data_IF_740981481544
#
_entry.id   IF_740981481544
#
_cell.length_a   1.000
_cell.length_b   1.000
_cell.length_c   1.000
_cell.angle_alpha   90.00
_cell.angle_beta   90.00
_cell.angle_gamma   90.00
#
_symmetry.space_group_name_H-M   'P 1'
#
loop_
_entity.id
_entity.type
_entity.pdbx_description
1 polymer ?
#
# COMPACT_ATOMS: atom_id res chain seq x y z
N UNK A 1 -9.52 1.94 -24.87
CA UNK A 1 -10.07 0.63 -24.30
C UNK A 1 -10.30 0.72 -23.03
N UNK A 2 -11.59 0.95 -22.75
CA UNK A 2 -12.37 1.05 -21.49
C UNK A 2 -12.28 0.32 -20.76
N UNK A 3 -11.36 0.17 -19.04
CA UNK A 3 -11.31 -1.36 -18.48
C UNK A 3 -12.77 -1.73 -17.68
N UNK A 4 -12.52 -2.71 -18.38
CA UNK A 4 -13.78 -3.75 -17.66
C UNK A 4 -13.41 -4.12 -16.37
N UNK A 5 -13.63 -3.07 -15.53
CA UNK A 5 -13.57 -3.60 -13.99
C UNK A 5 -14.75 -3.19 -13.82
N UNK A 6 -15.44 -4.24 -13.52
CA UNK A 6 -16.36 -5.00 -12.75
C UNK A 6 -16.80 -4.00 -11.49
N UNK A 7 -18.02 -3.48 -11.53
CA UNK A 7 -18.33 -1.96 -10.00
C UNK A 7 -18.24 -3.04 -9.07
N UNK A 8 -17.08 -2.65 -8.18
CA UNK A 8 -16.84 -3.74 -6.82
C UNK A 8 -18.44 -3.77 -6.05
N UNK A 9 -18.93 -4.68 -6.21
CA UNK A 9 -20.45 -4.91 -5.37
C UNK A 9 -19.76 -4.98 -4.27
N UNK A 10 -20.96 -5.90 -3.49
CA UNK A 10 -21.19 -5.77 -2.13
C UNK A 10 -20.66 -7.05 -1.70
N UNK A 11 -20.08 -7.63 -2.40
CA UNK A 11 -19.48 -9.15 -2.59
C UNK A 11 -17.81 -9.47 -2.48
N UNK A 12 -17.31 -8.09 -2.59
CA UNK A 12 -15.74 -8.47 -2.15
C UNK A 12 -14.77 -8.03 -3.20
N UNK A 13 -13.71 -8.61 -3.31
CA UNK A 13 -13.00 -8.61 -4.72
C UNK A 13 -12.29 -10.31 -4.53
N UNK A 14 -11.66 -10.68 -5.81
CA UNK A 14 -10.95 -11.77 -5.52
C UNK A 14 -9.73 -11.65 -5.44
N UNK A 15 -9.28 -12.46 -5.30
CA UNK A 15 -7.54 -13.19 -5.14
C UNK A 15 -6.83 -12.79 -6.22
N UNK A 16 -7.44 -12.72 -7.52
CA UNK A 16 -6.67 -12.14 -9.03
C UNK A 16 -6.51 -10.91 -9.02
N UNK A 17 -8.26 -10.54 -8.27
CA UNK A 17 -7.86 -8.72 -8.65
C UNK A 17 -6.91 -8.05 -7.67
N UNK A 18 -6.34 -8.77 -6.70
CA UNK A 18 -5.32 -8.07 -5.79
C UNK A 18 -3.68 -8.38 -6.48
N UNK A 19 -3.68 -9.10 -7.38
CA UNK A 19 -2.34 -9.49 -7.51
C UNK A 19 -1.72 -8.78 -8.24
N UNK A 20 -1.98 -7.49 -8.94
CA UNK A 20 -0.97 -6.65 -9.35
C UNK A 20 -1.06 -5.04 -8.71
N UNK A 21 -1.96 -4.95 -7.76
CA UNK A 21 -2.27 -3.89 -6.55
C UNK A 21 -3.40 -3.01 -7.71
N UNK A 22 -3.99 -2.55 -8.64
CA UNK A 22 -4.62 -2.09 -9.50
C UNK A 22 -6.07 -1.98 -8.68
N UNK A 23 -6.41 -3.30 -7.70
CA UNK A 23 -7.55 -2.47 -6.94
C UNK A 23 -7.12 -1.60 -6.03
N UNK A 24 -5.88 -1.61 -5.72
CA UNK A 24 -5.67 -0.88 -4.20
C UNK A 24 -5.90 0.42 -5.02
N UNK A 25 -5.12 0.76 -6.10
CA UNK A 25 -4.84 2.18 -6.72
C UNK A 25 -6.41 2.76 -7.27
N UNK A 26 -7.46 2.08 -7.60
CA UNK A 26 -8.68 2.24 -8.39
C UNK A 26 -9.47 2.62 -6.89
N UNK A 27 -9.58 2.15 -5.81
CA UNK A 27 -9.96 2.50 -4.25
C UNK A 27 -9.68 3.71 -3.75
N UNK A 28 -7.92 3.90 -3.99
CA UNK A 28 -7.51 5.30 -3.42
C UNK A 28 -8.28 6.00 -4.11
N UNK A 29 -8.02 6.39 -5.99
CA UNK A 29 -8.37 7.13 -6.45
C UNK A 29 -10.21 7.59 -6.41
N UNK A 30 -11.06 7.06 -6.24
CA UNK A 30 -12.35 6.91 -5.80
C UNK A 30 -12.52 7.35 -4.53
N UNK A 31 -12.01 7.06 -3.74
CA UNK A 31 -12.02 7.61 -2.10
C UNK A 31 -11.91 8.74 -2.07
N UNK A 32 -10.58 9.93 -2.93
CA UNK A 32 -10.51 11.27 -3.57
C UNK A 32 -11.83 11.81 -3.82
N UNK A 33 -12.64 11.35 -4.63
CA UNK A 33 -13.70 11.74 -5.49
C UNK A 33 -15.05 11.92 -4.74
N UNK A 34 -14.93 10.66 -3.35
CA UNK A 34 -15.91 10.95 -2.60
C UNK A 34 -15.50 9.90 -1.16
N UNK A 35 -15.04 11.24 -0.40
CA UNK A 35 -14.65 10.78 0.99
C UNK A 35 -15.50 9.99 2.42
N UNK A 36 -16.04 8.49 1.68
CA UNK A 36 -17.07 8.15 2.71
C UNK A 36 -16.44 6.83 3.54
N UNK A 37 -16.80 6.55 4.65
CA UNK A 37 -16.03 5.83 5.98
C UNK A 37 -16.11 4.76 4.64
N UNK A 38 -17.35 4.37 4.34
CA UNK A 38 -17.49 3.19 3.49
C UNK A 38 -16.34 2.51 2.78
N UNK A 39 -15.78 3.64 1.99
CA UNK A 39 -15.03 3.60 1.39
C UNK A 39 -13.18 3.40 1.42
N UNK A 40 -13.24 4.20 2.79
CA UNK A 40 -11.96 4.34 3.66
C UNK A 40 -12.06 2.90 4.33
N UNK A 41 -13.32 2.09 4.65
CA UNK A 41 -12.95 0.64 5.38
C UNK A 41 -12.85 -0.61 3.82
N UNK A 42 -13.12 0.09 3.09
CA UNK A 42 -12.81 -0.92 1.94
C UNK A 42 -11.43 -1.00 1.51
N UNK A 43 -10.45 0.60 1.62
CA UNK A 43 -9.13 0.62 1.28
C UNK A 43 -8.74 -0.32 2.35
N UNK A 44 -8.72 -0.18 3.77
CA UNK A 44 -7.88 -0.87 4.60
C UNK A 44 -8.23 -2.34 4.49
N UNK A 45 -9.58 -3.29 4.10
CA UNK A 45 -9.37 -3.94 3.51
C UNK A 45 -8.50 -4.57 2.59
N UNK A 46 -8.87 -4.00 1.48
CA UNK A 46 -7.69 -4.17 0.44
C UNK A 46 -6.10 -4.25 0.73
N UNK A 47 -5.85 -2.98 1.66
CA UNK A 47 -4.54 -2.76 1.62
C UNK A 47 -3.90 -4.55 2.92
N UNK A 48 -4.98 -4.45 3.59
CA UNK A 48 -4.76 -5.47 4.61
C UNK A 48 -4.31 -7.02 3.30
N UNK A 49 -5.22 -7.36 2.55
CA UNK A 49 -5.26 -8.67 1.50
C UNK A 49 -4.62 -8.44 0.41
N UNK A 50 -4.05 -7.37 0.27
CA UNK A 50 -2.94 -7.03 -0.74
C UNK A 50 -1.46 -7.03 -0.38
N UNK A 51 -0.34 -7.71 -1.29
CA UNK A 51 0.90 -7.82 -1.40
C UNK A 51 1.53 -6.37 -1.68
N UNK A 52 2.21 -5.86 -1.45
CA UNK A 52 3.10 -4.10 -1.83
C UNK A 52 4.68 -4.48 -1.90
N UNK A 53 4.89 -3.57 -2.97
CA UNK A 53 6.22 -3.40 -3.47
C UNK A 53 7.17 -2.32 -2.00
N UNK A 54 7.90 -3.20 -1.53
CA UNK A 54 9.09 -2.68 -0.20
C UNK A 54 10.55 -2.16 -1.41
N UNK A 55 11.13 -1.29 -1.80
CA UNK A 55 12.24 -1.00 -2.20
C UNK A 55 12.94 -1.08 -1.40
N UNK A 56 13.95 -2.13 -1.96
CA UNK A 56 15.28 -1.94 -0.61
C UNK A 56 16.70 -1.87 -1.38
N UNK A 57 17.47 -1.61 -0.35
CA UNK A 57 19.09 -0.68 -1.09
C UNK A 57 19.73 -1.96 -1.21
N UNK A 58 20.42 -2.09 -2.70
CA UNK A 58 20.84 -3.78 -3.24
C UNK A 58 21.77 -4.21 -2.30
N UNK A 59 22.60 -3.51 -2.03
CA UNK A 59 23.58 -3.97 -1.20
C UNK A 59 23.33 -4.07 0.12
N UNK A 60 22.80 -3.66 0.67
CA UNK A 60 22.29 -3.64 2.57
C UNK A 60 21.39 -3.92 2.49
N UNK A 61 20.13 -4.34 1.45
CA UNK A 61 18.84 -4.64 1.55
C UNK A 61 17.93 -4.41 2.85
N UNK A 62 18.38 -2.73 3.06
CA UNK A 62 17.67 -2.25 4.12
C UNK A 62 16.57 -1.70 3.06
N UNK A 63 15.13 -1.15 4.08
CA UNK A 63 14.37 -0.96 2.82
C UNK A 63 15.05 0.70 3.00
N UNK A 64 14.24 1.12 2.00
CA UNK A 64 14.63 2.66 1.47
C UNK A 64 13.31 3.32 2.77
N UNK A 65 14.02 4.84 2.75
CA UNK A 65 12.89 5.82 3.82
C UNK A 65 12.45 6.98 2.88
N UNK A 66 11.22 7.44 2.83
CA UNK A 66 10.90 8.64 2.29
C UNK A 66 11.14 9.74 3.87
N UNK A 67 11.45 10.39 3.73
CA UNK A 67 11.46 11.59 4.84
C UNK A 67 10.35 13.11 4.39
N UNK A 68 9.57 13.72 4.98
CA UNK A 68 9.40 15.04 5.25
C UNK A 68 9.92 15.83 5.53
N UNK A 69 9.31 17.27 5.24
CA UNK A 69 9.78 18.33 6.02
C UNK A 69 10.08 18.67 7.24
N UNK A 70 9.48 17.84 8.17
CA UNK A 70 9.49 17.81 9.38
C UNK A 70 10.11 17.14 10.18
N UNK A 71 11.08 15.85 9.08
CA UNK A 71 12.27 14.80 9.02
C UNK A 71 11.42 13.85 10.14
N UNK A 72 10.20 13.55 9.22
CA UNK A 72 9.07 11.91 9.74
C UNK A 72 10.03 11.35 8.92
N UNK A 73 10.63 10.49 8.88
CA UNK A 73 10.89 8.91 8.36
C UNK A 73 9.92 7.81 7.86
N UNK A 74 9.47 7.50 7.03
CA UNK A 74 8.34 6.52 6.44
C UNK A 74 9.18 5.45 5.89
N UNK A 75 8.46 4.51 6.51
CA UNK A 75 9.24 3.08 5.45
C UNK A 75 7.99 3.50 3.94
N UNK A 76 8.54 3.44 2.34
CA UNK A 76 7.90 3.76 1.29
C UNK A 76 7.66 2.57 1.60
N UNK A 77 6.35 2.07 0.98
CA UNK A 77 5.61 1.13 0.20
C UNK A 77 4.57 1.68 -0.81
N UNK A 78 4.45 0.78 -2.02
CA UNK A 78 3.60 0.84 -3.50
C UNK A 78 3.09 -0.16 -3.46
N UNK A 79 1.52 -0.02 -3.89
CA UNK A 79 0.62 -0.47 -4.71
C UNK A 79 1.29 -1.41 -5.53
N UNK A 80 1.96 -0.47 -6.49
CA UNK A 80 2.50 -0.76 -7.92
C UNK A 80 3.73 -0.53 -8.55
N UNK A 81 4.32 -0.64 -9.29
CA UNK A 81 5.64 0.42 -9.61
C UNK A 81 5.46 1.24 -10.44
N UNK A 82 3.82 1.62 -10.75
CA UNK A 82 4.29 2.85 -11.71
C UNK A 82 3.42 3.76 -10.64
N UNK A 83 3.58 3.36 -9.35
CA UNK A 83 3.44 4.60 -8.33
C UNK A 83 4.97 5.19 -7.77
N UNK A 84 6.05 4.61 -8.37
CA UNK A 84 7.45 4.93 -8.57
C UNK A 84 7.37 5.59 -9.73
N UNK A 85 8.34 7.08 -9.35
CA UNK A 85 9.29 7.34 -10.64
C UNK A 85 10.33 6.63 -10.79
N UNK A 86 10.51 6.59 -12.20
CA UNK A 86 11.26 5.40 -13.04
C UNK A 86 12.66 5.34 -12.77
N UNK A 87 13.29 6.68 -12.51
CA UNK A 87 14.68 6.42 -11.56
C UNK A 87 14.85 6.61 -10.51
N UNK A 88 13.84 6.61 -9.54
CA UNK A 88 13.88 6.01 -8.19
C UNK A 88 13.84 4.39 -8.23
N UNK A 89 12.87 3.79 -9.35
CA UNK A 89 12.96 2.39 -9.30
C UNK A 89 14.03 1.92 -9.58
N UNK A 90 14.70 2.39 -10.44
CA UNK A 90 15.95 1.31 -10.69
C UNK A 90 17.22 1.76 -9.98
N UNK A 91 17.12 2.50 -8.85
CA UNK A 91 17.93 2.60 -8.09
C UNK A 91 17.77 1.41 -6.88
N UNK A 92 16.86 0.52 -6.87
CA UNK A 92 16.31 -0.34 -6.02
C UNK A 92 16.11 -1.84 -6.21
N UNK A 93 16.02 -2.76 -5.19
CA UNK A 93 15.57 -4.27 -5.66
C UNK A 93 14.08 -4.34 -4.99
N UNK A 94 13.18 -4.35 -5.42
CA UNK A 94 11.94 -4.26 -5.10
C UNK A 94 11.10 -5.36 -4.82
N UNK A 95 10.83 -5.57 -3.29
CA UNK A 95 10.60 -6.79 -2.94
C UNK A 95 9.23 -7.10 -2.57
N UNK A 96 8.23 -7.83 -2.91
CA UNK A 96 6.60 -7.78 -2.53
C UNK A 96 6.57 -8.74 -1.42
N UNK A 97 5.89 -7.79 -0.60
CA UNK A 97 6.06 -8.29 0.46
C UNK A 97 4.55 -8.35 0.89
N UNK A 98 3.48 -8.79 2.34
CA UNK A 98 1.74 -8.87 2.64
C UNK A 98 1.82 -7.49 3.40
N UNK A 99 0.55 -6.88 4.05
CA UNK A 99 1.14 -5.99 4.88
C UNK A 99 1.47 -5.90 6.21
N UNK A 100 1.30 -7.37 6.67
CA UNK A 100 1.74 -8.00 7.98
C UNK A 100 3.29 -7.27 7.93
N UNK A 101 4.21 -7.94 7.01
CA UNK A 101 5.57 -8.29 6.98
C UNK A 101 5.87 -6.72 6.80
N UNK A 102 5.08 -5.71 6.14
CA UNK A 102 5.39 -4.23 5.74
C UNK A 102 5.61 -3.68 7.51
N UNK A 103 4.63 -3.95 8.36
CA UNK A 103 4.39 -3.60 9.47
C UNK A 103 5.65 -3.87 10.48
N UNK A 104 5.79 -5.46 10.69
CA UNK A 104 7.04 -5.79 11.15
C UNK A 104 8.08 -5.24 10.39
N UNK A 105 8.47 -5.22 9.53
CA UNK A 105 9.63 -4.12 8.67
C UNK A 105 9.89 -2.95 9.19
N UNK A 106 9.04 -2.40 8.97
CA UNK A 106 8.27 -0.91 9.89
C UNK A 106 8.70 -0.80 11.13
N UNK A 107 8.53 -2.12 12.12
CA UNK A 107 8.56 -1.95 13.67
C UNK A 107 10.43 -2.04 14.00
N UNK A 108 10.70 -2.76 12.83
CA UNK A 108 12.15 -3.44 13.47
C UNK A 108 13.38 -2.61 13.22
N UNK A 109 13.17 -1.23 12.43
CA UNK A 109 13.42 -0.18 12.27
C UNK A 109 13.31 0.85 12.77
N UNK A 110 13.91 1.54 14.20
CA UNK A 110 13.69 2.30 14.82
C UNK A 110 13.73 3.69 14.36
N UNK A 111 14.31 4.03 13.60
CA UNK A 111 14.27 4.44 12.22
C UNK A 111 13.05 5.37 11.55
N UNK A 112 12.01 4.45 11.39
CA UNK A 112 11.12 4.58 10.66
C UNK A 112 10.01 4.93 11.87
N UNK A 113 9.23 6.15 11.67
CA UNK A 113 8.60 6.50 12.56
C UNK A 113 6.62 6.14 11.73
N UNK A 114 6.53 5.66 10.30
CA UNK A 114 5.23 5.29 10.16
C UNK A 114 5.45 4.55 8.38
N UNK A 115 4.94 4.36 7.96
CA UNK A 115 4.23 3.93 6.29
C UNK A 115 4.02 5.17 5.51
N UNK A 116 4.57 5.33 4.36
CA UNK A 116 3.78 5.90 3.42
C UNK A 116 3.53 5.15 2.25
N UNK A 117 2.21 4.85 1.74
CA UNK A 117 1.66 3.97 0.68
C UNK A 117 1.72 4.96 -0.75
N UNK A 118 2.38 4.61 -1.60
CA UNK A 118 2.54 5.43 -2.97
C UNK A 118 2.67 6.93 -2.74
N UNK A 119 4.20 7.22 -2.17
CA UNK A 119 4.79 7.84 -1.35
C UNK A 119 5.01 9.22 -2.74
N UNK A 120 4.94 9.04 -3.91
CA UNK A 120 4.95 9.84 -5.11
C UNK A 120 3.64 10.06 -5.70
N UNK A 121 2.72 9.46 -5.45
CA UNK A 121 1.38 9.80 -6.14
C UNK A 121 0.44 10.23 -5.22
N UNK A 122 -0.44 9.78 -4.89
CA UNK A 122 -1.62 9.73 -3.85
C UNK A 122 -1.31 9.23 -2.48
N UNK A 123 -0.21 10.08 -1.89
CA UNK A 123 0.36 9.19 -0.71
C UNK A 123 -1.05 9.29 0.22
N UNK A 124 -0.71 8.00 0.89
CA UNK A 124 -1.63 7.36 1.93
C UNK A 124 -0.85 7.12 3.47
N UNK A 125 -0.67 7.81 4.80
CA UNK A 125 0.21 7.99 5.44
C UNK A 125 -0.29 6.77 6.40
N UNK A 126 0.48 5.74 6.91
CA UNK A 126 -0.05 5.02 7.66
C UNK A 126 1.06 5.29 8.94
N UNK A 127 0.36 5.20 9.96
CA UNK A 127 0.72 5.61 11.02
C UNK A 127 0.68 4.06 12.21
N UNK A 128 1.47 3.93 12.83
CA UNK A 128 1.53 2.21 13.82
C UNK A 128 0.05 1.82 14.16
N UNK A 129 -0.72 3.30 14.66
CA UNK A 129 -2.51 2.64 15.14
C UNK A 129 -2.99 2.62 14.36
N UNK A 130 -3.14 3.47 13.32
CA UNK A 130 -3.31 3.01 11.72
C UNK A 130 -3.10 1.73 11.24
N UNK A 131 -2.21 1.66 11.39
CA UNK A 131 -1.71 -0.16 10.88
C UNK A 131 -2.57 -1.00 11.68
N UNK A 132 -2.34 -0.88 13.07
CA UNK A 132 -3.09 -1.96 13.97
C UNK A 132 -4.69 -2.06 13.09
N UNK A 133 -5.46 -1.08 13.40
CA UNK A 133 -6.94 -0.67 12.36
C UNK A 133 -6.89 -1.63 11.44
N UNK A 134 -6.12 -1.20 10.48
CA UNK A 134 -6.32 -2.36 9.28
C UNK A 134 -5.77 -3.78 9.48
N UNK A 135 -4.94 -4.15 10.03
CA UNK A 135 -4.49 -5.72 10.46
C UNK A 135 -5.76 -6.09 11.01
N UNK A 136 -6.90 -5.41 11.29
CA UNK A 136 -7.88 -5.70 12.40
C UNK A 136 -9.45 -6.05 11.50
N UNK A 137 -8.89 -5.11 10.53
CA UNK A 137 -10.43 -4.59 9.15
C UNK A 137 -10.79 -6.40 8.33
N UNK A 138 -11.97 -6.71 9.01
CA UNK A 138 -12.56 -8.03 8.06
C UNK A 138 -11.82 -7.80 6.18
N UNK A 139 -11.57 -9.04 6.28
CA UNK A 139 -11.02 -9.69 4.79
C UNK A 139 -12.49 -9.31 3.86
N UNK A 140 -11.88 -8.54 2.24
CA UNK A 140 -12.85 -8.65 1.52
C UNK A 140 -12.55 -9.61 0.31
N UNK A 141 -11.48 -10.42 0.49
CA UNK A 141 -10.83 -11.31 -0.19
C UNK A 141 -11.83 -12.63 -0.40
N UNK A 142 -11.71 -13.05 -1.76
CA UNK A 142 -12.44 -14.28 -1.86
C UNK A 142 -11.73 -15.45 -2.86
N UNK A 143 -11.60 -16.41 -2.71
CA UNK A 143 -11.05 -17.41 -3.82
C UNK A 143 -12.07 -17.34 -4.60
N UNK A 144 -11.91 -17.44 -5.90
CA UNK A 144 -13.31 -18.06 -7.08
C UNK A 144 -13.02 -19.18 -7.16
#
# INVERSE_FOLDING_TARGET
MTDNMKPMNEEGYTEQMLQDGSTLVYLKHRFMEKKTKEQLDWIYSCIRDSKLIVPLIPISKKPDMLEDDDGTKYLAIFSQEEQMPEDYRDEFILESMTFEACLELARSNPEIDSMALDGFTETMVIDFPLAEVILQTPSRSHKE
#
